data_IF_657455766409
#
_entry.id   IF_657455766409
#
_cell.length_a   1.000
_cell.length_b   1.000
_cell.length_c   1.000
_cell.angle_alpha   90.00
_cell.angle_beta   90.00
_cell.angle_gamma   90.00
#
_symmetry.space_group_name_H-M   'P 1'
#
loop_
_entity.id
_entity.type
_entity.pdbx_description
1 polymer ?
#
# COMPACT_ATOMS: atom_id res chain seq x y z
N UNK A 1 16.63 -3.46 -0.54
CA UNK A 1 16.73 -1.99 -0.63
C UNK A 1 15.63 -1.08 -1.88
N UNK A 2 15.31 -0.07 -1.30
CA UNK A 2 13.33 0.14 -1.81
C UNK A 2 14.03 1.19 -2.88
N UNK A 3 13.78 1.51 -4.03
CA UNK A 3 13.86 1.95 -4.74
C UNK A 3 13.11 3.67 -4.82
N UNK A 4 13.26 4.46 -4.20
CA UNK A 4 12.56 5.84 -4.45
C UNK A 4 12.28 6.94 -5.88
N UNK A 5 11.44 7.31 -5.88
CA UNK A 5 10.98 8.03 -7.32
C UNK A 5 10.80 9.16 -7.52
N UNK A 6 9.76 9.34 -6.11
CA UNK A 6 9.94 11.25 -5.57
C UNK A 6 9.63 11.29 -4.34
N UNK A 7 9.35 12.32 -3.84
CA UNK A 7 9.51 12.71 -2.06
C UNK A 7 9.89 14.04 -1.59
N UNK A 8 10.45 14.74 -2.90
CA UNK A 8 11.39 16.17 -2.37
C UNK A 8 10.56 17.12 -1.72
N UNK A 9 10.95 17.97 -1.21
CA UNK A 9 10.92 19.13 -0.04
C UNK A 9 10.28 20.43 -1.51
N UNK A 10 9.46 21.11 -1.24
CA UNK A 10 9.11 22.10 -2.28
C UNK A 10 9.62 23.08 -1.75
N UNK A 11 10.45 24.38 -2.37
CA UNK A 11 11.00 25.13 -1.28
C UNK A 11 10.41 26.83 -1.53
N UNK A 12 9.66 26.39 -2.69
CA UNK A 12 9.38 28.37 -3.25
C UNK A 12 8.18 28.85 -2.85
N UNK A 13 7.07 28.24 -1.72
CA UNK A 13 6.40 29.18 -1.50
C UNK A 13 6.59 29.57 0.35
N UNK A 14 7.11 29.19 0.95
CA UNK A 14 7.19 29.56 2.40
C UNK A 14 8.07 28.99 3.32
N UNK A 15 9.44 29.52 3.60
CA UNK A 15 10.32 28.41 4.78
C UNK A 15 9.79 27.70 6.01
N UNK A 16 8.67 28.31 6.25
CA UNK A 16 8.16 27.65 7.61
C UNK A 16 7.22 27.12 7.21
N UNK A 17 6.75 26.76 5.67
CA UNK A 17 6.31 25.45 5.47
C UNK A 17 6.66 24.25 4.71
N UNK A 18 5.87 23.15 4.99
CA UNK A 18 6.66 21.83 4.52
C UNK A 18 5.79 20.86 3.12
N UNK A 19 5.88 22.02 1.83
CA UNK A 19 5.09 20.81 0.88
C UNK A 19 6.35 20.12 0.35
N UNK A 20 5.53 18.61 -0.15
CA UNK A 20 6.34 17.65 -0.19
C UNK A 20 5.80 17.66 -1.79
N UNK A 21 6.67 16.69 -2.83
CA UNK A 21 5.44 16.12 -3.72
C UNK A 21 5.48 14.35 -3.13
N UNK A 22 4.21 13.79 -3.38
CA UNK A 22 4.41 12.73 -2.84
C UNK A 22 5.01 11.69 -3.06
N UNK A 23 5.70 10.63 -2.46
CA UNK A 23 6.69 9.61 -3.01
C UNK A 23 6.23 8.18 -3.31
N UNK A 24 6.75 7.77 -4.01
CA UNK A 24 6.51 6.17 -4.78
C UNK A 24 7.74 5.71 -4.89
N UNK A 25 7.40 4.65 -3.79
CA UNK A 25 9.16 3.63 -3.58
C UNK A 25 8.24 2.00 -3.76
N UNK A 26 9.74 1.61 -4.89
CA UNK A 26 9.05 0.59 -4.87
C UNK A 26 9.96 -0.33 -3.92
N UNK A 27 9.82 -1.69 -3.50
CA UNK A 27 10.28 -1.86 -2.77
C UNK A 27 10.52 -3.79 -2.57
N UNK A 28 11.69 -4.01 -2.49
CA UNK A 28 12.51 -5.82 -2.78
C UNK A 28 11.40 -6.87 -2.10
N UNK A 29 11.03 -5.86 -1.14
CA UNK A 29 10.84 -6.76 -0.08
C UNK A 29 9.49 -6.19 1.02
N UNK A 30 8.22 -7.04 1.38
CA UNK A 30 7.27 -6.76 2.17
C UNK A 30 7.70 -6.91 3.76
N UNK A 31 8.57 -6.03 4.30
CA UNK A 31 9.37 -5.77 5.56
C UNK A 31 10.07 -4.51 6.49
N UNK A 32 10.04 -4.43 7.25
CA UNK A 32 10.55 -3.34 7.93
C UNK A 32 9.69 -1.94 7.93
N UNK A 33 9.79 -0.73 7.65
CA UNK A 33 9.12 0.53 7.25
C UNK A 33 8.35 0.31 6.74
N UNK A 34 7.74 -0.85 5.78
CA UNK A 34 6.25 -0.85 5.05
C UNK A 34 5.14 -1.04 6.28
N UNK A 35 5.49 -1.88 7.40
CA UNK A 35 4.20 -1.90 8.09
C UNK A 35 4.38 -0.93 9.28
N UNK A 36 5.16 0.25 9.18
CA UNK A 36 4.76 1.55 10.16
C UNK A 36 4.30 2.44 9.47
N UNK A 37 3.04 2.77 9.71
CA UNK A 37 2.33 4.13 9.25
C UNK A 37 3.17 5.19 9.54
N UNK A 38 3.41 5.80 8.61
CA UNK A 38 4.42 7.19 8.09
C UNK A 38 3.20 8.04 7.86
N UNK A 39 2.56 9.20 8.95
CA UNK A 39 1.67 10.12 7.99
C UNK A 39 1.84 10.92 7.60
N UNK A 40 2.72 10.46 5.94
CA UNK A 40 2.72 11.37 5.14
C UNK A 40 2.38 11.20 3.50
N UNK A 41 2.22 11.58 2.38
CA UNK A 41 2.17 10.92 1.05
C UNK A 41 3.04 9.94 0.52
N UNK A 42 3.09 9.34 1.18
CA UNK A 42 3.85 7.83 0.51
C UNK A 42 3.44 6.80 0.44
N UNK A 43 3.38 5.84 -1.24
CA UNK A 43 2.81 5.25 -1.62
C UNK A 43 3.87 3.82 -1.68
N UNK A 44 4.06 2.74 -0.79
CA UNK A 44 5.31 1.64 -1.31
C UNK A 44 4.59 0.71 -2.35
N UNK A 45 5.12 0.24 -3.43
CA UNK A 45 4.91 -0.60 -4.28
C UNK A 45 5.75 -1.95 -4.06
N UNK A 46 4.47 -3.15 -3.74
CA UNK A 46 5.55 -4.89 -3.76
C UNK A 46 4.48 -5.44 -4.82
N UNK A 47 5.77 -6.37 -5.13
CA UNK A 47 5.25 -7.23 -6.59
C UNK A 47 4.76 -8.26 -5.96
N UNK A 48 3.45 -8.98 -5.91
CA UNK A 48 3.38 -10.20 -5.85
C UNK A 48 3.37 -11.27 -7.30
N UNK A 49 3.31 -12.77 -6.56
CA UNK A 49 3.53 -13.45 -8.08
C UNK A 49 2.55 -14.96 -7.81
N UNK A 50 2.16 -15.43 -8.55
CA UNK A 50 0.94 -16.09 -8.29
C UNK A 50 -0.43 -16.36 -8.04
N UNK A 51 -1.08 -16.63 -7.22
CA UNK A 51 -2.36 -16.74 -6.74
C UNK A 51 -3.04 -15.15 -5.89
N UNK A 52 -4.06 -14.84 -6.10
CA UNK A 52 -4.62 -13.56 -5.30
C UNK A 52 -4.08 -13.60 -4.14
N UNK A 53 -4.42 -15.26 -3.58
CA UNK A 53 -4.48 -15.67 -2.09
C UNK A 53 -3.05 -15.08 -1.35
N UNK A 54 -1.38 -14.96 -2.37
CA UNK A 54 -0.30 -14.37 -2.05
C UNK A 54 -0.36 -12.71 -2.01
N UNK A 55 -0.88 -12.31 -2.54
CA UNK A 55 -1.32 -10.43 -2.13
C UNK A 55 -2.05 -10.24 -1.07
N UNK A 56 -3.28 -10.62 -0.88
CA UNK A 56 -3.73 -11.45 0.24
C UNK A 56 -3.18 -11.41 1.69
N UNK A 57 -2.78 -12.09 1.51
CA UNK A 57 -1.30 -12.73 2.87
C UNK A 57 -0.10 -11.44 3.01
N UNK A 58 0.56 -10.63 1.68
CA UNK A 58 1.12 -9.71 2.33
C UNK A 58 -0.08 -8.69 2.42
N UNK A 59 -1.07 -8.05 1.81
CA UNK A 59 -2.15 -7.03 2.65
C UNK A 59 -2.23 -6.90 4.02
N UNK A 60 -2.66 -8.85 4.11
CA UNK A 60 -2.82 -9.16 5.88
C UNK A 60 -1.77 -9.00 6.38
N UNK A 61 -0.84 -8.64 5.94
CA UNK A 61 0.90 -8.64 6.69
C UNK A 61 1.53 -8.19 7.85
N UNK A 62 -0.06 -6.76 7.79
CA UNK A 62 0.66 -5.52 8.67
C UNK A 62 -0.04 -5.90 10.20
N UNK A 63 -0.08 -4.99 10.53
CA UNK A 63 -1.02 -4.24 11.66
C UNK A 63 -2.36 -3.71 12.13
N UNK A 64 -1.98 -2.82 11.09
CA UNK A 64 -3.11 -2.19 10.43
C UNK A 64 -4.41 -2.37 9.90
N UNK A 65 -5.79 -2.21 10.37
CA UNK A 65 -6.68 -3.05 9.25
C UNK A 65 -7.66 -2.03 8.78
N UNK A 66 -7.36 -0.75 8.51
CA UNK A 66 -8.45 -0.02 8.44
C UNK A 66 -9.47 0.04 7.11
N UNK A 67 -8.22 0.03 6.06
CA UNK A 67 -9.44 -0.30 4.63
C UNK A 67 -8.52 -0.92 3.34
N UNK A 68 -9.11 -1.66 2.47
CA UNK A 68 -8.49 -2.17 1.57
C UNK A 68 -9.43 -2.01 0.19
N UNK A 69 -8.44 -2.40 -0.97
CA UNK A 69 -9.23 -2.40 -1.95
C UNK A 69 -8.69 -3.44 -2.87
N UNK A 70 -8.81 -4.20 -3.83
CA UNK A 70 -8.51 -5.02 -5.27
C UNK A 70 -8.98 -4.50 -6.25
N UNK A 71 -8.03 -4.16 -7.45
CA UNK A 71 -8.65 -3.65 -8.70
C UNK A 71 -8.45 -4.86 -9.58
N UNK A 72 -9.47 -5.41 -10.09
CA UNK A 72 -9.49 -6.42 -10.59
C UNK A 72 -11.27 -6.71 -11.50
N UNK A 73 -10.62 -7.31 -13.05
CA UNK A 73 -12.29 -7.97 -13.85
C UNK A 73 -12.29 -9.16 -13.21
N UNK A 74 -11.65 -9.79 -12.37
CA UNK A 74 -12.01 -11.83 -12.43
C UNK A 74 -12.64 -11.53 -11.34
N UNK A 75 -14.02 -11.61 -11.13
CA UNK A 75 -14.98 -12.15 -10.36
C UNK A 75 -14.62 -13.19 -9.29
N UNK A 76 -14.12 -13.85 -9.44
CA UNK A 76 -13.42 -14.88 -8.68
C UNK A 76 -13.02 -14.24 -7.50
N UNK A 77 -11.75 -13.43 -7.89
CA UNK A 77 -10.19 -12.59 -7.38
C UNK A 77 -11.60 -11.39 -6.39
N UNK A 78 -11.83 -10.91 -7.01
CA UNK A 78 -12.84 -9.97 -6.30
C UNK A 78 -14.00 -10.43 -5.20
N UNK A 79 -14.44 -11.64 -5.42
CA UNK A 79 -15.21 -12.57 -4.29
C UNK A 79 -14.11 -13.10 -3.12
N UNK A 80 -13.37 -13.58 -3.78
CA UNK A 80 -12.15 -14.13 -2.38
C UNK A 80 -11.77 -13.30 -1.98
N UNK A 81 -11.56 -11.89 -2.27
CA UNK A 81 -10.97 -10.51 -1.46
C UNK A 81 -12.18 -10.10 -0.40
N UNK A 82 -13.17 -9.95 -0.45
CA UNK A 82 -14.62 -9.92 0.19
C UNK A 82 -14.75 -10.64 1.25
N UNK A 83 -14.47 -12.04 0.77
CA UNK A 83 -14.35 -12.92 1.51
C UNK A 83 -14.31 -13.42 3.06
N UNK A 84 -14.54 -14.29 3.75
CA UNK A 84 -14.06 -14.21 5.02
C UNK A 84 -12.56 -15.22 4.99
N UNK A 85 -12.05 -15.34 3.97
CA UNK A 85 -10.50 -16.03 3.48
C UNK A 85 -9.67 -14.51 3.22
N UNK A 86 -10.88 -13.18 3.01
CA UNK A 86 -9.56 -12.25 2.08
C UNK A 86 -9.36 -11.01 2.91
N UNK A 87 -9.75 -10.18 2.81
CA UNK A 87 -9.05 -8.78 3.27
C UNK A 87 -9.69 -8.90 4.84
N UNK A 88 -8.69 -8.96 5.99
CA UNK A 88 -8.90 -8.67 7.08
C UNK A 88 -9.20 -7.41 7.12
N UNK A 89 -9.90 -6.10 6.74
CA UNK A 89 -9.91 -4.51 6.88
C UNK A 89 -11.41 -5.05 7.03
N UNK A 90 -11.90 -3.45 7.99
CA UNK A 90 -12.83 -2.95 8.19
C UNK A 90 -13.40 -2.57 7.24
N UNK A 91 -13.06 -2.23 6.17
CA UNK A 91 -13.95 -1.87 4.84
C UNK A 91 -12.86 -2.48 3.45
N UNK A 92 -13.72 -3.23 2.58
CA UNK A 92 -12.96 -4.02 1.79
C UNK A 92 -14.01 -3.62 0.24
N UNK A 93 -12.85 -3.25 -0.37
CA UNK A 93 -13.62 -2.44 -1.45
C UNK A 93 -13.07 -3.70 -3.09
N UNK A 94 -13.64 -3.47 -3.77
CA UNK A 94 -13.73 -3.96 -5.70
C UNK A 94 -13.60 -2.24 -6.63
#
# INVERSE_FOLDING_TARGET
MGKVFQGKRITAVNPDAFYVSPAIVEMEKHEGIVFEETFAPILYLIKYSGDVTNAIALQNGVVQGLSSSIFTNNFREAEMFLSAEGSDCGIANV
#
